data_IF_206772583094
#
_entry.id   IF_206772583094
#
_cell.length_a   1.000
_cell.length_b   1.000
_cell.length_c   1.000
_cell.angle_alpha   90.00
_cell.angle_beta   90.00
_cell.angle_gamma   90.00
#
_symmetry.space_group_name_H-M   'P 1'
#
loop_
_entity.id
_entity.type
_entity.pdbx_description
1 polymer ?
#
# COMPACT_ATOMS: atom_id res chain seq x y z
N UNK A 1 61.84 31.25 -22.49
CA UNK A 1 61.86 29.82 -22.54
C UNK A 1 62.77 28.49 -22.21
N UNK A 2 62.59 28.34 -20.61
CA UNK A 2 63.65 27.12 -20.61
C UNK A 2 62.97 25.77 -20.82
N UNK A 3 63.75 24.99 -21.92
CA UNK A 3 64.14 23.71 -21.35
C UNK A 3 63.37 22.99 -20.67
N UNK A 4 62.86 21.71 -21.33
CA UNK A 4 62.84 20.24 -20.65
C UNK A 4 64.41 19.47 -20.68
N UNK A 5 64.75 18.65 -20.18
CA UNK A 5 63.53 17.65 -19.57
C UNK A 5 64.62 16.56 -18.53
N UNK A 6 63.82 15.21 -17.68
CA UNK A 6 64.23 14.33 -17.44
C UNK A 6 63.81 13.51 -16.74
N UNK A 7 62.90 12.60 -17.42
CA UNK A 7 63.63 10.97 -16.90
C UNK A 7 62.95 10.75 -15.02
N UNK A 8 62.15 9.39 -15.34
CA UNK A 8 61.71 8.15 -15.52
C UNK A 8 61.23 7.57 -15.05
N UNK A 9 60.10 6.78 -15.75
CA UNK A 9 59.07 5.36 -14.81
C UNK A 9 57.73 5.45 -15.20
N UNK A 10 57.19 4.94 -15.93
CA UNK A 10 55.83 4.67 -16.05
C UNK A 10 56.53 3.12 -15.78
N UNK A 11 56.26 3.08 -14.78
CA UNK A 11 55.43 1.47 -14.01
C UNK A 11 54.17 1.11 -13.74
N UNK A 12 53.74 0.61 -14.71
CA UNK A 12 52.36 0.35 -15.00
C UNK A 12 52.35 -0.70 -14.28
N UNK A 13 51.31 -0.12 -13.20
CA UNK A 13 50.98 -0.86 -12.11
C UNK A 13 49.20 -1.30 -12.16
N UNK A 14 49.29 -2.37 -12.17
CA UNK A 14 47.62 -3.10 -12.72
C UNK A 14 47.44 -3.03 -11.15
N UNK A 15 46.42 -2.17 -10.81
CA UNK A 15 44.80 -2.30 -10.13
C UNK A 15 43.42 -2.71 -10.58
N UNK A 16 44.25 -3.64 -10.52
CA UNK A 16 42.36 -4.81 -10.99
C UNK A 16 42.33 -4.38 -9.26
N UNK A 17 41.78 -3.90 -8.55
CA UNK A 17 40.80 -4.32 -7.28
C UNK A 17 39.24 -3.40 -7.45
N UNK A 18 38.41 -4.50 -7.64
CA UNK A 18 36.96 -4.23 -7.18
C UNK A 18 36.35 -2.85 -6.53
N UNK A 19 35.48 -2.13 -6.85
CA UNK A 19 34.74 -1.30 -6.09
C UNK A 19 33.93 -1.80 -5.52
N UNK A 20 33.88 -2.17 -4.17
CA UNK A 20 33.34 -2.96 -3.40
C UNK A 20 32.08 -2.05 -2.71
N UNK A 21 31.49 -1.00 -3.18
CA UNK A 21 30.52 0.06 -2.44
C UNK A 21 29.55 0.21 -3.39
N UNK A 22 28.53 -0.08 -4.40
CA UNK A 22 27.13 0.39 -4.29
C UNK A 22 26.59 -0.53 -2.75
N UNK A 23 27.13 0.14 -1.96
CA UNK A 23 26.33 -0.03 -0.46
C UNK A 23 24.98 1.11 -1.13
N UNK A 24 24.07 0.61 -1.51
CA UNK A 24 22.83 1.12 -1.63
C UNK A 24 22.07 1.58 -0.75
N UNK A 25 21.50 2.91 -0.56
CA UNK A 25 21.47 3.91 0.82
C UNK A 25 20.67 3.09 1.17
N UNK A 26 20.74 2.93 3.04
CA UNK A 26 20.41 2.11 3.57
C UNK A 26 18.81 2.55 3.60
N UNK A 27 18.37 0.91 3.86
CA UNK A 27 16.38 1.22 3.23
C UNK A 27 15.90 1.77 4.91
N UNK A 28 15.30 2.87 4.86
CA UNK A 28 14.28 2.75 5.68
C UNK A 28 13.48 1.90 6.47
N UNK A 29 13.45 2.30 7.54
CA UNK A 29 13.05 0.95 8.79
C UNK A 29 11.37 0.66 8.20
N UNK A 30 11.05 1.99 7.97
CA UNK A 30 9.40 1.41 7.25
C UNK A 30 9.24 1.00 6.25
N UNK A 31 10.71 0.85 5.31
CA UNK A 31 10.53 0.35 3.87
C UNK A 31 10.96 -1.39 4.01
N UNK A 32 11.48 -1.46 5.16
CA UNK A 32 12.33 -2.82 5.81
C UNK A 32 10.66 -3.64 6.39
N UNK A 33 9.88 -2.80 7.12
CA UNK A 33 8.80 -3.02 7.58
C UNK A 33 8.09 -3.53 6.57
N UNK A 34 7.46 -2.85 5.43
CA UNK A 34 6.82 -3.25 3.98
C UNK A 34 7.64 -4.51 3.20
N UNK A 35 8.63 -4.46 3.01
CA UNK A 35 9.26 -5.80 2.55
C UNK A 35 9.25 -6.63 3.54
N UNK A 36 8.96 -7.06 4.80
CA UNK A 36 8.85 -7.98 5.32
C UNK A 36 7.22 -8.50 4.88
N UNK A 37 6.17 -7.76 5.46
CA UNK A 37 5.17 -7.79 5.39
C UNK A 37 4.76 -8.34 3.69
N UNK A 38 4.91 -7.85 2.81
CA UNK A 38 5.22 -7.92 1.09
C UNK A 38 5.58 -9.50 1.58
N UNK A 39 6.88 -9.90 2.02
CA UNK A 39 7.50 -11.58 1.71
C UNK A 39 6.42 -12.25 2.84
N UNK A 40 5.90 -11.70 3.86
CA UNK A 40 4.89 -12.72 4.54
C UNK A 40 3.69 -12.83 3.61
N UNK A 41 3.32 -11.79 3.04
CA UNK A 41 2.01 -12.46 1.94
C UNK A 41 1.95 -13.17 0.68
N UNK A 42 3.66 -13.34 0.22
CA UNK A 42 3.57 -14.26 -0.92
C UNK A 42 4.39 -15.40 -0.36
N UNK A 43 4.59 -16.03 0.80
CA UNK A 43 4.54 -16.85 1.69
C UNK A 43 3.15 -17.37 2.22
N UNK A 44 2.26 -16.65 2.39
CA UNK A 44 0.51 -17.04 2.81
C UNK A 44 -0.13 -16.75 2.01
N UNK A 45 -0.53 -17.43 0.87
CA UNK A 45 -1.71 -17.50 0.39
C UNK A 45 -2.68 -17.82 0.94
N UNK A 46 -2.71 -18.14 2.01
CA UNK A 46 -3.90 -18.33 3.38
C UNK A 46 -4.47 -17.09 3.53
N UNK A 47 -4.24 -16.17 3.20
CA UNK A 47 -4.48 -14.75 3.99
C UNK A 47 -5.41 -14.40 3.53
N UNK A 48 -5.42 -14.51 2.38
CA UNK A 48 -6.72 -14.21 1.46
C UNK A 48 -8.06 -15.19 1.23
N UNK A 49 -8.35 -15.79 2.55
CA UNK A 49 -9.96 -16.46 2.99
C UNK A 49 -11.00 -15.63 2.95
N UNK A 50 -12.09 -16.50 3.15
CA UNK A 50 -12.99 -15.98 3.38
C UNK A 50 -13.53 -14.80 4.32
N UNK A 51 -12.25 -15.50 5.25
CA UNK A 51 -12.59 -14.66 6.93
C UNK A 51 -12.18 -12.90 6.50
N UNK A 52 -11.44 -12.94 5.66
CA UNK A 52 -10.86 -11.38 5.21
C UNK A 52 -11.71 -10.16 5.22
N UNK A 53 -13.42 -11.31 4.98
CA UNK A 53 -14.30 -10.19 4.10
C UNK A 53 -14.89 -9.12 5.67
N UNK A 54 -14.54 -9.49 6.75
CA UNK A 54 -14.83 -8.91 8.44
C UNK A 54 -13.93 -7.45 8.44
N UNK A 55 -12.68 -7.79 7.65
CA UNK A 55 -11.86 -6.56 7.56
C UNK A 55 -11.91 -5.55 6.78
N UNK A 56 -13.04 -5.49 5.79
CA UNK A 56 -13.55 -4.77 4.62
C UNK A 56 -15.03 -5.22 4.66
N UNK A 57 -16.09 -4.76 5.24
CA UNK A 57 -17.41 -5.58 5.18
C UNK A 57 -17.88 -4.52 3.58
N UNK A 58 -17.23 -3.54 3.21
CA UNK A 58 -17.65 -2.76 2.11
C UNK A 58 -16.96 -2.89 0.78
N UNK A 59 -15.53 -3.34 0.80
CA UNK A 59 -15.15 -3.39 -0.09
C UNK A 59 -15.48 -4.84 -0.69
N UNK A 60 -15.62 -6.05 0.16
CA UNK A 60 -15.92 -6.61 -0.29
C UNK A 60 -17.36 -7.26 -0.84
N UNK A 61 -18.19 -6.47 -0.13
CA UNK A 61 -19.82 -6.51 -0.44
C UNK A 61 -19.64 -6.18 -2.28
N UNK A 62 -18.79 -4.84 -2.35
CA UNK A 62 -18.48 -4.28 -4.02
C UNK A 62 -18.18 -5.21 -5.15
N UNK A 63 -16.79 -5.09 -4.38
CA UNK A 63 -15.72 -6.31 -5.24
C UNK A 63 -16.12 -7.62 -5.69
N UNK A 64 -16.75 -8.36 -4.30
CA UNK A 64 -16.86 -9.85 -4.57
C UNK A 64 -18.53 -10.15 -4.87
N UNK A 65 -19.29 -9.83 -3.72
CA UNK A 65 -20.43 -10.24 -3.05
C UNK A 65 -21.91 -9.65 -4.08
N UNK A 66 -20.93 -8.76 -4.71
CA UNK A 66 -21.52 -8.16 -6.64
C UNK A 66 -22.02 -8.98 -7.75
N UNK A 67 -21.26 -9.99 -7.84
CA UNK A 67 -20.70 -10.56 -8.83
C UNK A 67 -21.16 -12.12 -8.47
N UNK A 68 -21.33 -12.11 -7.44
CA UNK A 68 -21.55 -13.71 -6.85
C UNK A 68 -23.02 -14.04 -7.73
N UNK A 69 -23.47 -15.37 -7.81
CA UNK A 69 -24.62 -15.62 -8.09
C UNK A 69 -25.49 -15.91 -6.96
N UNK A 70 -27.08 -15.96 -7.05
CA UNK A 70 -27.84 -16.47 -5.86
C UNK A 70 -27.59 -17.59 -5.21
N UNK A 71 -27.05 -18.54 -5.88
CA UNK A 71 -26.41 -20.09 -5.70
C UNK A 71 -25.40 -19.99 -5.07
N UNK A 72 -24.12 -18.85 -5.03
CA UNK A 72 -23.02 -19.03 -4.13
C UNK A 72 -23.81 -18.46 -3.07
N UNK A 73 -24.34 -17.19 -3.17
CA UNK A 73 -24.82 -16.76 -1.98
C UNK A 73 -25.62 -17.71 -1.06
N UNK A 74 -26.12 -18.49 -0.89
CA UNK A 74 -27.07 -19.41 -0.77
C UNK A 74 -26.29 -20.59 -0.16
N UNK A 75 -25.39 -20.57 -1.06
CA UNK A 75 -24.21 -21.38 -0.10
C UNK A 75 -23.28 -21.02 0.89
N UNK A 76 -23.16 -19.81 0.75
CA UNK A 76 -22.34 -19.02 1.38
C UNK A 76 -23.06 -19.05 2.71
N UNK A 77 -24.22 -18.25 2.25
CA UNK A 77 -25.48 -18.15 3.62
C UNK A 77 -25.30 -19.65 4.60
N UNK A 78 -25.54 -20.62 3.97
CA UNK A 78 -25.15 -21.47 4.72
C UNK A 78 -24.21 -22.69 5.44
N UNK A 79 -23.28 -22.05 4.80
CA UNK A 79 -21.96 -22.51 5.58
C UNK A 79 -21.61 -21.43 6.96
N UNK A 80 -22.14 -20.33 6.58
CA UNK A 80 -21.98 -19.33 7.69
C UNK A 80 -22.83 -19.58 8.76
N UNK A 81 -24.22 -19.49 8.21
CA UNK A 81 -25.42 -19.92 8.86
C UNK A 81 -26.14 -18.32 9.64
N UNK A 82 -27.54 -18.62 9.99
CA UNK A 82 -28.02 -17.58 10.76
C UNK A 82 -27.59 -16.34 11.33
N UNK A 83 -26.37 -17.02 12.39
CA UNK A 83 -25.71 -15.87 13.00
C UNK A 83 -24.70 -15.41 12.15
N UNK A 84 -23.81 -15.72 11.40
CA UNK A 84 -22.55 -15.02 10.67
C UNK A 84 -23.54 -14.40 9.64
N UNK A 85 -24.27 -14.48 9.23
CA UNK A 85 -24.97 -13.78 8.06
C UNK A 85 -25.73 -12.37 8.66
N UNK A 86 -26.13 -12.52 10.16
CA UNK A 86 -26.78 -11.28 10.96
C UNK A 86 -25.30 -10.39 10.69
N UNK A 87 -24.27 -11.51 11.26
CA UNK A 87 -23.02 -10.33 11.92
C UNK A 87 -22.58 -9.52 10.82
N UNK A 88 -22.23 -10.35 9.59
CA UNK A 88 -21.89 -9.37 8.43
C UNK A 88 -23.09 -8.61 7.90
N UNK A 89 -24.30 -8.63 8.50
CA UNK A 89 -24.98 -7.56 8.07
C UNK A 89 -25.08 -6.25 8.46
N UNK A 90 -24.67 -6.68 10.29
CA UNK A 90 -24.38 -6.06 11.20
C UNK A 90 -23.08 -4.63 10.75
N UNK A 91 -22.13 -5.66 10.87
CA UNK A 91 -21.06 -5.05 10.54
C UNK A 91 -20.40 -4.29 8.78
N UNK A 92 -21.71 -4.11 7.89
CA UNK A 92 -21.90 -4.03 6.97
C UNK A 92 -22.21 -2.53 6.90
N UNK A 93 -23.57 -2.88 7.91
CA UNK A 93 -23.81 -1.20 8.29
C UNK A 93 -23.87 -0.07 9.00
N UNK A 94 -22.54 -0.96 10.27
CA UNK A 94 -21.93 -0.19 10.90
C UNK A 94 -20.43 0.44 10.12
N UNK A 95 -20.17 -0.09 9.41
CA UNK A 95 -19.09 0.37 8.19
C UNK A 95 -19.96 1.70 7.10
N UNK A 96 -20.58 1.50 7.01
CA UNK A 96 -21.45 2.06 6.00
C UNK A 96 -21.60 3.56 6.67
N UNK A 97 -21.60 3.48 7.99
CA UNK A 97 -21.83 4.59 8.73
C UNK A 97 -20.74 5.28 9.57
N UNK A 98 -19.78 4.37 9.78
CA UNK A 98 -18.45 4.85 9.91
C UNK A 98 -17.91 5.26 8.48
N UNK A 99 -17.63 5.27 7.52
CA UNK A 99 -17.33 5.48 6.03
C UNK A 99 -17.54 7.12 5.81
N UNK A 100 -19.29 7.18 6.55
CA UNK A 100 -19.98 8.75 6.42
C UNK A 100 -19.39 9.57 7.62
N UNK A 101 -19.30 9.16 8.51
CA UNK A 101 -18.55 10.21 9.57
C UNK A 101 -17.12 10.36 9.32
N UNK A 102 -16.31 8.97 8.87
CA UNK A 102 -14.68 9.05 8.51
C UNK A 102 -14.55 8.45 7.40
N UNK A 103 -14.79 9.45 6.61
CA UNK A 103 -14.23 9.38 4.87
C UNK A 103 -12.71 9.33 4.91
N UNK A 104 -12.56 7.41 5.13
CA UNK A 104 -10.90 7.68 4.63
C UNK A 104 -9.95 8.02 3.56
N UNK A 105 -9.21 8.84 3.30
CA UNK A 105 -8.65 8.69 1.92
C UNK A 105 -8.33 8.12 0.93
N UNK A 106 -8.00 6.77 1.68
CA UNK A 106 -7.30 5.24 1.15
C UNK A 106 -8.58 4.68 0.69
N UNK A 107 -10.06 4.71 0.90
CA UNK A 107 -11.10 3.90 0.68
C UNK A 107 -11.15 3.97 -1.04
N UNK A 108 -11.13 2.89 -1.62
CA UNK A 108 -11.42 2.91 -2.98
C UNK A 108 -12.64 3.86 -3.36
N UNK A 109 -13.96 3.47 -2.03
CA UNK A 109 -15.29 3.82 -2.38
C UNK A 109 -15.61 4.84 -1.35
N UNK A 110 -16.39 6.17 -1.71
CA UNK A 110 -16.12 7.37 -0.69
C UNK A 110 -17.86 6.81 -1.19
N UNK A 111 -18.61 7.12 0.68
CA UNK A 111 -20.28 6.99 0.91
C UNK A 111 -20.65 8.51 1.15
N UNK A 112 -21.73 8.29 0.76
CA UNK A 112 -22.82 9.66 0.71
C UNK A 112 -24.52 9.43 0.93
N UNK A 113 -24.98 10.14 1.61
CA UNK A 113 -26.12 10.36 2.52
C UNK A 113 -27.06 10.88 0.74
N UNK A 114 -27.59 9.41 0.70
CA UNK A 114 -28.65 9.62 -0.48
C UNK A 114 -30.00 10.57 0.04
N UNK A 115 -31.01 10.90 -0.97
CA UNK A 115 -31.83 12.34 -0.29
C UNK A 115 -33.04 11.53 0.02
N UNK A 116 -32.99 10.23 0.93
CA UNK A 116 -33.95 9.01 1.25
C UNK A 116 -33.28 9.31 2.64
N UNK A 117 -32.06 9.14 2.99
CA UNK A 117 -31.63 8.60 4.36
C UNK A 117 -30.38 7.68 3.95
N UNK A 118 -30.56 6.34 2.57
CA UNK A 118 -29.96 5.66 1.68
C UNK A 118 -28.51 6.15 2.03
N UNK A 119 -28.00 5.50 2.53
CA UNK A 119 -26.14 5.35 2.31
C UNK A 119 -25.49 4.29 0.82
N UNK A 120 -25.62 5.93 0.05
CA UNK A 120 -25.03 5.12 -1.30
C UNK A 120 -23.18 5.09 -1.49
N UNK A 121 -22.84 4.26 -2.02
CA UNK A 121 -21.72 4.86 -2.36
C UNK A 121 -21.49 5.81 -3.45
N UNK A 122 -20.81 7.01 -3.80
CA UNK A 122 -20.30 7.22 -5.14
C UNK A 122 -19.74 6.86 -5.72
N UNK A 123 -20.57 6.26 -6.68
CA UNK A 123 -20.04 5.61 -8.17
C UNK A 123 -18.72 6.88 -8.68
N UNK A 124 -17.74 6.62 -8.12
CA UNK A 124 -16.33 6.74 -8.76
C UNK A 124 -16.71 5.52 -10.21
N UNK A 125 -16.29 6.11 -11.41
CA UNK A 125 -16.31 4.85 -12.89
C UNK A 125 -15.33 3.95 -12.47
N UNK A 126 -14.93 3.04 -11.33
CA UNK A 126 -13.73 2.12 -11.09
C UNK A 126 -14.09 1.08 -10.57
N UNK A 127 -15.80 1.09 -10.72
CA UNK A 127 -16.97 -0.63 -10.72
C UNK A 127 -15.55 -1.60 -11.95
N UNK A 128 -15.53 -2.91 -11.43
CA UNK A 128 -14.84 -3.58 -12.06
C UNK A 128 -15.91 -4.05 -13.11
N UNK A 129 -15.91 -4.49 -14.29
CA UNK A 129 -16.29 -4.93 -15.13
C UNK A 129 -16.42 -6.85 -15.42
N UNK A 130 -15.84 -6.99 -14.59
CA UNK A 130 -15.49 -8.59 -14.23
C UNK A 130 -15.67 -9.12 -12.86
N UNK A 131 -15.69 -10.13 -12.63
CA UNK A 131 -15.58 -11.09 -11.41
C UNK A 131 -13.84 -11.23 -11.10
N UNK A 132 -13.85 -11.56 -12.49
CA UNK A 132 -12.02 -11.74 -12.43
C UNK A 132 -11.24 -10.15 -11.30
N UNK A 133 -11.64 -9.32 -12.32
CA UNK A 133 -10.90 -7.64 -12.10
C UNK A 133 -11.42 -7.24 -10.66
N UNK A 134 -12.85 -7.65 -10.14
CA UNK A 134 -13.05 -7.47 -8.91
C UNK A 134 -12.93 -8.16 -7.43
N UNK A 135 -12.32 -9.37 -8.05
CA UNK A 135 -11.39 -10.71 -7.10
C UNK A 135 -9.70 -10.12 -7.20
N UNK A 136 -9.13 -9.34 -8.36
CA UNK A 136 -7.76 -9.27 -8.28
C UNK A 136 -7.94 -7.07 -7.67
N UNK A 137 -8.54 -6.68 -8.01
CA UNK A 137 -8.87 -5.40 -6.79
C UNK A 137 -9.44 -5.54 -5.32
N UNK A 138 -9.81 -6.79 -5.27
CA UNK A 138 -9.94 -6.96 -3.84
C UNK A 138 -8.76 -7.58 -3.25
N UNK A 139 -8.21 -8.34 -3.79
CA UNK A 139 -6.78 -9.05 -3.29
C UNK A 139 -6.06 -7.53 -3.30
N UNK A 140 -5.50 -6.95 -4.40
CA UNK A 140 -4.48 -5.79 -4.29
C UNK A 140 -5.00 -4.71 -3.57
N UNK A 141 -6.14 -4.89 -2.89
CA UNK A 141 -6.01 -3.25 -1.77
C UNK A 141 -6.02 -3.98 -0.69
N UNK A 142 -6.68 -5.35 -0.17
CA UNK A 142 -6.32 -5.98 1.06
C UNK A 142 -4.86 -6.35 1.20
N UNK A 143 -4.06 -6.68 0.27
CA UNK A 143 -2.78 -6.57 -0.19
C UNK A 143 -2.11 -5.23 0.47
N UNK A 144 -2.75 -3.76 -0.07
CA UNK A 144 -2.31 -2.84 0.24
C UNK A 144 -2.63 -2.27 1.57
N UNK A 145 -3.53 -2.86 2.04
CA UNK A 145 -3.97 -2.24 3.69
C UNK A 145 -3.08 -3.20 4.52
N UNK A 146 -2.66 -4.28 4.03
CA UNK A 146 -1.90 -5.18 5.23
C UNK A 146 -0.59 -4.64 5.24
N UNK A 147 -0.12 -4.22 3.84
CA UNK A 147 1.36 -3.39 3.74
C UNK A 147 1.74 -2.21 4.70
N UNK A 148 0.07 -1.74 4.42
CA UNK A 148 -0.14 -0.13 5.84
C UNK A 148 -0.21 -0.03 6.68
N UNK A 149 -0.37 -1.63 7.60
CA UNK A 149 -0.50 -1.64 8.93
C UNK A 149 -2.03 -1.88 9.29
N UNK A 150 -3.18 -1.68 8.73
CA UNK A 150 -4.80 -1.20 8.59
C UNK A 150 -5.48 -2.24 9.09
N UNK A 151 -5.14 -3.64 8.76
CA UNK A 151 -5.48 -4.99 9.68
C UNK A 151 -5.34 -5.18 11.11
N UNK A 152 -6.21 -4.46 11.44
CA UNK A 152 -6.34 -4.48 13.30
C UNK A 152 -6.66 -6.04 13.88
N UNK A 153 -7.29 -7.08 13.06
CA UNK A 153 -7.00 -8.69 13.60
C UNK A 153 -5.53 -9.08 13.57
N UNK A 154 -4.99 -9.10 12.86
CA UNK A 154 -3.59 -9.42 12.31
C UNK A 154 -2.33 -8.55 13.58
N UNK A 155 -1.64 -9.58 13.73
CA UNK A 155 -0.40 -9.66 14.81
C UNK A 155 0.67 -9.41 13.67
N UNK A 156 0.59 -7.63 13.66
CA UNK A 156 2.06 -7.55 12.78
C UNK A 156 3.44 -7.51 13.51
N UNK A 157 3.71 -7.55 14.92
CA UNK A 157 4.54 -8.14 15.52
C UNK A 157 5.15 -9.42 15.05
N UNK A 158 4.91 -10.31 14.38
CA UNK A 158 5.43 -11.60 14.33
C UNK A 158 5.59 -11.38 12.88
N UNK A 159 5.43 -10.36 12.19
CA UNK A 159 6.12 -10.30 11.07
C UNK A 159 6.94 -8.94 10.81
N UNK A 160 6.82 -7.53 11.32
CA UNK A 160 7.72 -6.56 11.14
C UNK A 160 8.62 -6.38 12.59
N UNK A 161 8.93 -7.66 13.35
CA UNK A 161 10.26 -8.14 14.18
C UNK A 161 10.89 -9.32 13.55
N UNK A 162 10.48 -10.19 11.97
CA UNK A 162 11.12 -11.32 11.72
C UNK A 162 12.23 -10.72 11.19
N UNK A 163 13.57 -11.18 11.37
CA UNK A 163 14.49 -11.02 10.34
C UNK A 163 14.52 -12.08 9.18
N UNK A 164 14.32 -12.80 9.32
CA UNK A 164 13.60 -13.93 8.13
C UNK A 164 13.35 -13.53 7.02
N UNK A 165 12.12 -12.67 7.25
CA UNK A 165 11.63 -11.89 6.01
C UNK A 165 12.28 -10.96 5.38
N UNK A 166 13.66 -10.68 5.91
CA UNK A 166 14.60 -9.36 5.34
C UNK A 166 15.35 -10.59 4.00
N UNK A 167 14.93 -10.33 3.01
CA UNK A 167 15.08 -11.28 1.83
C UNK A 167 15.91 -10.51 1.12
N UNK A 168 17.18 -10.27 1.38
CA UNK A 168 18.48 -9.59 0.84
C UNK A 168 18.38 -9.75 -0.70
N UNK A 169 17.66 -10.22 -1.54
CA UNK A 169 17.49 -10.61 -3.19
C UNK A 169 16.90 -8.79 -3.83
N UNK A 170 17.74 -8.54 -4.70
CA UNK A 170 17.66 -7.41 -5.58
C UNK A 170 16.23 -7.14 -6.07
N UNK A 171 14.93 -7.94 -5.64
CA UNK A 171 13.88 -7.51 -6.26
C UNK A 171 12.95 -6.83 -5.10
N UNK A 172 13.36 -6.09 -3.88
CA UNK A 172 12.96 -4.95 -3.07
C UNK A 172 13.19 -3.61 -3.71
N UNK A 173 14.50 -2.97 -4.40
CA UNK A 173 14.62 -2.24 -5.07
C UNK A 173 13.74 -2.05 -6.04
N UNK A 174 13.59 -2.82 -6.93
CA UNK A 174 12.60 -2.30 -8.21
C UNK A 174 11.03 -2.19 -7.80
N UNK A 175 10.49 -2.07 -7.14
CA UNK A 175 9.19 -1.83 -6.54
C UNK A 175 8.86 -0.76 -5.97
N UNK A 176 10.47 -0.28 -5.23
CA UNK A 176 10.46 1.07 -4.89
C UNK A 176 10.54 2.50 -5.84
N UNK A 177 10.96 2.32 -7.07
CA UNK A 177 11.75 3.01 -7.91
C UNK A 177 10.32 3.83 -9.16
N UNK A 178 9.40 2.73 -8.46
CA UNK A 178 7.96 3.27 -9.23
C UNK A 178 7.14 3.49 -8.44
N UNK A 179 7.16 3.64 -6.88
CA UNK A 179 6.17 4.64 -6.18
C UNK A 179 6.56 6.02 -6.13
N UNK A 180 5.67 6.95 -6.25
CA UNK A 180 6.23 8.61 -5.93
C UNK A 180 6.13 8.85 -4.88
N UNK A 181 7.50 9.45 -4.60
CA UNK A 181 7.49 10.15 -3.51
C UNK A 181 6.25 10.70 -2.91
N UNK A 182 5.36 10.54 -1.51
CA UNK A 182 4.39 11.09 -1.00
C UNK A 182 5.24 11.71 -0.17
N UNK A 183 4.74 13.15 0.22
CA UNK A 183 5.32 14.66 1.16
C UNK A 183 4.42 14.51 1.84
N UNK A 184 5.10 13.88 2.88
CA UNK A 184 4.92 13.27 4.40
C UNK A 184 4.85 15.13 5.07
N UNK A 185 4.25 15.88 4.98
CA UNK A 185 4.01 17.19 6.05
C UNK A 185 4.31 17.37 7.30
N UNK A 186 5.33 16.38 8.20
CA UNK A 186 5.19 17.00 9.47
C UNK A 186 4.77 17.97 9.59
N UNK A 187 3.55 18.74 10.00
CA UNK A 187 3.07 19.93 10.50
C UNK A 187 1.83 20.20 10.79
N UNK A 188 0.81 19.86 11.94
CA UNK A 188 -0.25 20.71 12.34
C UNK A 188 -0.98 21.39 11.58
N UNK A 189 -2.06 21.42 11.25
CA UNK A 189 -3.49 22.25 10.61
C UNK A 189 -3.56 22.78 9.26
N UNK A 190 -4.96 21.86 9.36
CA UNK A 190 -5.39 22.64 7.99
C UNK A 190 -5.55 23.76 7.63
N UNK A 191 -4.77 24.05 6.71
CA UNK A 191 -4.37 25.68 6.02
C UNK A 191 -3.56 25.47 4.69
N UNK A 192 -4.36 25.84 3.62
CA UNK A 192 -3.71 25.93 1.97
C UNK A 192 -1.89 25.85 1.95
N UNK A 193 -1.71 24.73 1.19
CA UNK A 193 -0.63 24.26 0.34
C UNK A 193 -0.04 25.06 -0.08
N UNK A 194 -0.94 25.91 -0.84
CA UNK A 194 -0.43 26.50 -2.22
C UNK A 194 0.17 27.83 -1.92
N UNK A 195 0.58 28.65 -0.44
CA UNK A 195 0.92 29.81 -0.35
C UNK A 195 2.50 29.90 0.21
N UNK A 196 2.73 28.79 0.53
CA UNK A 196 4.31 28.16 1.32
C UNK A 196 5.59 28.04 0.26
N UNK A 197 5.78 28.19 -1.36
CA UNK A 197 6.96 27.58 -1.40
C UNK A 197 7.20 29.23 -2.58
N UNK A 198 7.57 29.93 -1.33
CA UNK A 198 8.40 31.46 -1.69
C UNK A 198 9.56 30.86 -1.91
N UNK A 199 9.99 30.33 -2.75
CA UNK A 199 11.45 30.47 -2.64
C UNK A 199 12.14 32.24 -3.22
N UNK A 200 12.83 32.04 -2.63
CA UNK A 200 14.04 33.24 -2.52
C UNK A 200 15.11 33.18 -3.19
N UNK A 201 14.72 33.28 -5.00
CA UNK A 201 15.92 33.06 -5.92
C UNK A 201 16.90 34.48 -5.84
N UNK A 202 17.50 34.65 -4.81
CA UNK A 202 18.79 35.47 -4.93
C UNK A 202 19.12 35.93 -6.39
N UNK A 203 18.81 36.72 -7.19
CA UNK A 203 19.82 37.30 -7.95
C UNK A 203 20.64 38.36 -7.17
N UNK A 204 21.48 38.54 -7.19
CA UNK A 204 22.48 39.73 -6.82
C UNK A 204 23.24 40.02 -8.16
N UNK A 205 22.63 41.22 -8.63
CA UNK A 205 23.35 41.94 -9.96
C UNK A 205 24.68 42.90 -8.93
N UNK A 206 25.51 42.79 -9.38
CA UNK A 206 26.55 43.33 -9.12
C UNK A 206 27.64 44.28 -10.24
#
# INVERSE_FOLDING_TARGET
MPLFPMGTGVQNDQRQTSDPNHHGTPVSLATRTKNRRKRYLDLHPEYFSADLELADPLLYDRLIRRFQTPSEREAEGRAKGFSGVLQADLLRSEAKMDALSHPDPHALFTYARGPNGEILAEDRDEIPPSKEEGEKAWRFEMTMRFLRGEDDDFDYTEVDGNEELDDASEEQEKYFDDEEPEWVIEGQGNGDVRERLTGETGIQDF
#
